data_IF_419746228984
#
_entry.id   IF_419746228984
#
_cell.length_a   1.000
_cell.length_b   1.000
_cell.length_c   1.000
_cell.angle_alpha   90.00
_cell.angle_beta   90.00
_cell.angle_gamma   90.00
#
_symmetry.space_group_name_H-M   'P 1'
#
loop_
_entity.id
_entity.type
_entity.pdbx_description
1 polymer ?
#
# COMPACT_ATOMS: atom_id res chain seq x y z
N UNK A 1 52.08 38.76 10.21
CA UNK A 1 51.74 39.63 9.59
C UNK A 1 52.61 38.64 8.59
N UNK A 2 51.97 39.16 6.87
CA UNK A 2 51.53 40.31 7.07
C UNK A 2 49.80 40.14 5.92
N UNK A 3 48.96 41.06 5.85
CA UNK A 3 47.79 41.70 5.37
C UNK A 3 48.61 42.92 3.86
N UNK A 4 48.29 42.47 2.81
CA UNK A 4 48.15 43.11 1.37
C UNK A 4 47.51 42.43 0.28
N UNK A 5 46.28 43.26 -0.30
CA UNK A 5 45.77 44.69 -0.24
C UNK A 5 46.29 45.25 -1.32
N UNK A 6 45.16 46.35 -2.45
CA UNK A 6 45.58 46.72 -3.41
C UNK A 6 45.41 46.39 -4.83
N UNK A 7 44.66 46.20 -5.59
CA UNK A 7 43.59 47.49 -6.03
C UNK A 7 44.46 48.55 -6.93
N UNK A 8 43.82 49.09 -7.40
CA UNK A 8 44.09 50.24 -8.41
C UNK A 8 45.57 50.24 -9.26
N UNK A 9 45.41 50.91 -10.62
CA UNK A 9 44.95 51.13 -11.46
C UNK A 9 45.63 51.64 -12.71
N UNK A 10 44.91 51.99 -13.87
CA UNK A 10 44.91 53.41 -15.24
C UNK A 10 45.98 53.09 -16.24
N UNK A 11 45.88 53.07 -17.72
CA UNK A 11 44.67 53.25 -18.54
C UNK A 11 44.89 53.88 -19.56
N UNK A 12 43.94 54.13 -20.52
CA UNK A 12 43.95 54.55 -21.89
C UNK A 12 44.48 53.64 -23.30
N UNK A 13 43.82 53.72 -24.29
CA UNK A 13 42.70 54.47 -25.42
C UNK A 13 41.67 53.34 -25.73
N UNK A 14 40.55 54.01 -26.11
CA UNK A 14 40.09 55.20 -26.76
C UNK A 14 39.93 54.88 -28.17
N UNK A 15 38.52 54.83 -29.02
CA UNK A 15 37.85 54.57 -28.55
C UNK A 15 36.99 54.31 -29.75
N UNK A 16 35.42 53.85 -30.79
CA UNK A 16 34.54 55.10 -30.38
C UNK A 16 33.22 54.21 -30.61
N UNK A 17 32.23 54.82 -31.25
CA UNK A 17 30.58 54.18 -30.85
C UNK A 17 29.60 53.94 -32.16
N UNK A 18 28.90 52.54 -31.91
CA UNK A 18 27.42 52.82 -32.30
C UNK A 18 26.36 52.04 -31.57
N UNK A 19 25.83 51.73 -30.86
CA UNK A 19 24.42 53.02 -31.15
C UNK A 19 23.42 51.43 -31.25
N UNK A 20 22.14 51.48 -30.63
CA UNK A 20 21.38 51.94 -29.84
C UNK A 20 20.49 50.86 -28.79
N UNK A 21 19.94 51.42 -27.97
CA UNK A 21 18.68 50.45 -27.30
C UNK A 21 18.82 49.11 -26.73
N UNK A 22 18.44 48.77 -25.98
CA UNK A 22 17.40 49.33 -24.57
C UNK A 22 16.53 48.43 -24.05
N UNK A 23 15.66 48.89 -23.38
CA UNK A 23 14.60 47.80 -22.29
C UNK A 23 15.23 46.86 -21.72
N UNK A 24 14.04 46.72 -20.42
CA UNK A 24 14.22 45.84 -19.40
C UNK A 24 14.34 44.56 -19.80
N UNK A 25 15.34 43.61 -18.58
CA UNK A 25 14.86 42.06 -18.40
C UNK A 25 13.32 41.70 -17.57
N UNK A 26 12.14 41.94 -18.41
CA UNK A 26 11.07 41.11 -18.65
C UNK A 26 11.00 40.19 -18.36
N UNK A 27 10.51 39.57 -17.11
CA UNK A 27 10.61 37.75 -17.08
C UNK A 27 9.20 37.20 -17.95
N UNK A 28 9.72 36.50 -18.95
CA UNK A 28 8.96 35.71 -19.56
C UNK A 28 8.24 34.79 -18.80
N UNK A 29 7.05 35.28 -18.56
CA UNK A 29 5.91 34.05 -18.29
C UNK A 29 5.59 32.94 -19.35
N UNK A 30 6.13 31.77 -19.01
CA UNK A 30 5.78 30.65 -19.87
C UNK A 30 4.09 30.31 -19.67
N UNK A 31 3.59 30.52 -20.74
CA UNK A 31 2.47 30.22 -21.73
C UNK A 31 2.10 28.66 -20.92
N UNK A 32 1.56 28.24 -20.38
CA UNK A 32 1.06 26.49 -19.97
C UNK A 32 0.40 26.58 -21.22
N UNK A 33 0.56 26.36 -22.16
CA UNK A 33 -0.92 25.91 -23.37
C UNK A 33 -1.46 24.76 -23.21
N UNK A 34 -2.82 24.74 -22.68
CA UNK A 34 -3.30 23.95 -21.95
C UNK A 34 -3.99 22.75 -23.12
N UNK A 35 -3.44 21.52 -22.87
CA UNK A 35 -3.90 20.42 -24.34
C UNK A 35 -5.17 20.38 -24.68
N UNK A 36 -5.28 20.87 -25.60
CA UNK A 36 -7.19 20.78 -26.13
C UNK A 36 -7.27 19.34 -25.77
N UNK A 37 -8.38 18.90 -24.99
CA UNK A 37 -8.90 17.65 -25.48
C UNK A 37 -10.04 17.78 -25.98
N UNK A 38 -9.32 16.93 -27.33
CA UNK A 38 -10.50 16.40 -28.21
C UNK A 38 -11.58 15.70 -27.43
N UNK A 39 -12.93 16.37 -27.61
CA UNK A 39 -13.68 14.79 -27.06
C UNK A 39 -13.67 13.46 -27.34
N UNK A 40 -13.40 12.84 -26.60
CA UNK A 40 -13.45 10.83 -26.83
C UNK A 40 -14.38 11.01 -27.18
N UNK A 41 -14.63 10.18 -28.48
CA UNK A 41 -16.08 9.90 -28.80
C UNK A 41 -16.46 8.42 -28.13
N UNK A 42 -17.63 8.45 -27.75
CA UNK A 42 -18.04 8.04 -26.87
C UNK A 42 -18.74 6.31 -27.02
N UNK A 43 -17.58 6.02 -26.95
CA UNK A 43 -18.16 4.25 -27.82
C UNK A 43 -17.37 2.89 -26.76
N UNK A 44 -17.38 2.93 -25.67
CA UNK A 44 -17.56 1.92 -24.96
C UNK A 44 -18.50 1.71 -23.87
N UNK A 45 -19.22 1.03 -24.41
CA UNK A 45 -20.64 0.60 -23.77
C UNK A 45 -20.51 -0.30 -22.64
N UNK A 46 -19.99 0.14 -21.81
CA UNK A 46 -19.58 -0.83 -20.55
C UNK A 46 -20.84 -1.84 -19.74
N UNK A 47 -20.34 -2.91 -20.07
CA UNK A 47 -21.53 -3.86 -20.07
C UNK A 47 -21.91 -3.96 -18.51
N UNK A 48 -22.91 -3.81 -17.68
CA UNK A 48 -23.43 -3.62 -16.53
C UNK A 48 -23.03 -4.85 -15.99
N UNK A 49 -21.97 -5.54 -15.35
CA UNK A 49 -21.93 -6.83 -14.51
C UNK A 49 -22.42 -6.90 -13.64
N UNK A 50 -23.65 -6.87 -13.04
CA UNK A 50 -24.64 -7.32 -12.21
C UNK A 50 -23.89 -8.20 -11.06
N UNK A 51 -23.19 -7.63 -10.09
CA UNK A 51 -22.60 -7.97 -8.76
C UNK A 51 -23.57 -8.99 -8.37
N UNK A 52 -22.92 -10.15 -7.87
CA UNK A 52 -23.22 -11.46 -7.70
C UNK A 52 -24.22 -11.27 -5.98
N UNK A 53 -25.53 -11.66 -5.80
CA UNK A 53 -26.38 -11.35 -5.04
C UNK A 53 -25.64 -11.91 -3.34
N UNK A 54 -25.52 -10.44 -2.42
CA UNK A 54 -24.58 -10.72 -1.18
C UNK A 54 -25.95 -11.87 -0.24
N UNK A 55 -25.11 -13.30 -0.36
CA UNK A 55 -26.12 -14.16 0.59
C UNK A 55 -25.83 -13.94 2.08
N UNK A 56 -24.69 -13.58 2.64
CA UNK A 56 -24.80 -13.16 4.41
C UNK A 56 -24.48 -11.68 4.56
N UNK A 57 -25.26 -11.02 4.95
CA UNK A 57 -25.06 -8.88 4.97
C UNK A 57 -25.09 -9.09 6.26
N UNK A 58 -23.93 -8.22 6.81
CA UNK A 58 -24.57 -8.05 8.27
C UNK A 58 -22.96 -7.77 8.95
N UNK A 59 -23.18 -7.14 10.11
CA UNK A 59 -21.50 -6.72 11.07
C UNK A 59 -21.52 -8.55 11.52
N UNK A 60 -20.01 -8.30 11.27
CA UNK A 60 -19.03 -9.81 11.29
C UNK A 60 -17.84 -9.25 12.55
N UNK A 61 -17.61 -10.42 13.93
CA UNK A 61 -16.99 -9.90 14.90
C UNK A 61 -15.46 -10.02 14.16
N UNK A 62 -14.77 -8.94 14.48
CA UNK A 62 -13.29 -9.00 14.02
C UNK A 62 -12.66 -9.55 14.84
N UNK A 63 -11.76 -10.97 14.13
CA UNK A 63 -11.10 -11.55 15.38
C UNK A 63 -11.88 -12.78 16.33
N UNK A 64 -13.00 -13.26 15.94
CA UNK A 64 -13.62 -13.69 17.15
C UNK A 64 -13.30 -14.97 17.50
N UNK A 65 -12.29 -14.75 18.32
CA UNK A 65 -11.94 -16.05 19.54
C UNK A 65 -12.35 -16.62 20.89
N UNK A 66 -13.23 -15.34 20.67
CA UNK A 66 -14.28 -15.76 21.94
C UNK A 66 -15.83 -15.92 21.54
N UNK A 67 -15.95 -16.58 20.36
CA UNK A 67 -17.18 -17.21 19.74
C UNK A 67 -18.57 -16.32 20.28
N UNK A 68 -18.52 -14.76 20.23
CA UNK A 68 -19.46 -14.15 20.55
C UNK A 68 -20.82 -14.77 19.85
N UNK A 69 -21.44 -15.07 20.67
CA UNK A 69 -22.89 -15.10 20.34
C UNK A 69 -24.35 -14.35 19.51
N UNK A 70 -24.76 -14.43 18.41
CA UNK A 70 -25.69 -13.89 18.21
C UNK A 70 -26.74 -13.13 18.92
N UNK A 71 -27.24 -13.89 19.98
CA UNK A 71 -28.23 -14.23 20.72
C UNK A 71 -28.02 -13.01 21.92
N UNK A 72 -26.89 -12.81 21.88
CA UNK A 72 -26.20 -11.50 23.12
C UNK A 72 -25.97 -10.15 22.37
N UNK A 73 -26.26 -10.06 21.09
CA UNK A 73 -26.43 -8.73 20.58
C UNK A 73 -27.60 -9.11 18.79
N UNK A 74 -29.11 -9.25 19.85
CA UNK A 74 -29.41 -9.82 18.56
C UNK A 74 -29.87 -7.99 17.40
N UNK A 75 -30.19 -9.48 16.19
CA UNK A 75 -30.34 -7.91 14.77
C UNK A 75 -29.21 -7.60 14.88
N UNK A 76 -27.79 -7.35 15.57
CA UNK A 76 -26.19 -7.15 15.63
C UNK A 76 -25.39 -7.50 14.89
N UNK A 77 -24.98 -8.78 15.31
CA UNK A 77 -23.92 -9.19 15.55
C UNK A 77 -24.89 -10.49 14.27
N UNK A 78 -24.17 -10.88 13.38
CA UNK A 78 -24.89 -11.55 12.25
C UNK A 78 -23.66 -13.14 12.01
N UNK A 79 -22.38 -12.93 12.29
CA UNK A 79 -21.00 -13.54 11.41
C UNK A 79 -19.88 -13.95 12.46
N UNK A 80 -18.92 -14.17 12.69
CA UNK A 80 -17.41 -13.88 12.69
C UNK A 80 -16.46 -13.81 11.96
N UNK A 81 -15.31 -13.20 12.18
CA UNK A 81 -14.20 -13.02 11.38
C UNK A 81 -12.55 -13.18 11.63
N UNK A 82 -12.34 -14.03 11.06
CA UNK A 82 -10.85 -14.70 11.78
C UNK A 82 -9.12 -14.46 10.55
N UNK A 83 -8.40 -14.06 10.96
CA UNK A 83 -7.40 -14.15 10.20
C UNK A 83 -5.72 -15.08 10.60
N UNK A 84 -5.57 -15.93 9.63
CA UNK A 84 -4.89 -16.90 9.64
C UNK A 84 -3.69 -16.70 9.15
N UNK A 85 -2.55 -16.45 9.93
CA UNK A 85 -1.25 -16.79 9.89
C UNK A 85 -0.85 -17.81 8.63
N UNK A 86 -0.33 -17.48 7.48
CA UNK A 86 -0.16 -18.49 6.34
C UNK A 86 0.96 -19.35 7.04
N UNK A 87 2.14 -18.98 7.61
CA UNK A 87 3.05 -20.00 8.31
C UNK A 87 2.35 -21.27 9.34
N UNK A 88 1.05 -20.42 9.88
CA UNK A 88 0.65 -21.42 10.49
C UNK A 88 -0.24 -22.70 9.79
N UNK A 89 -0.59 -22.50 8.60
CA UNK A 89 -1.59 -23.29 7.61
C UNK A 89 -0.46 -24.22 6.56
N UNK A 90 0.60 -23.30 6.09
CA UNK A 90 1.63 -23.28 5.75
C UNK A 90 2.98 -24.10 6.53
N UNK A 91 3.30 -24.99 7.15
CA UNK A 91 4.53 -24.95 8.19
C UNK A 91 5.73 -25.46 7.34
N UNK A 92 5.68 -26.27 5.89
CA UNK A 92 7.02 -26.09 5.45
C UNK A 92 6.05 -26.23 3.88
N UNK A 93 6.93 -26.01 3.05
CA UNK A 93 6.93 -25.99 1.59
C UNK A 93 5.62 -27.07 0.88
N UNK A 94 4.57 -26.86 0.16
CA UNK A 94 3.43 -27.85 -0.26
C UNK A 94 2.88 -28.75 1.10
N UNK A 95 3.41 -28.50 2.34
CA UNK A 95 2.49 -29.37 3.88
C UNK A 95 1.37 -28.02 4.45
N UNK A 96 0.27 -28.54 4.14
CA UNK A 96 -0.65 -27.91 4.67
C UNK A 96 -1.75 -28.53 6.20
N UNK A 97 -1.39 -27.74 7.36
CA UNK A 97 -2.54 -28.44 8.47
C UNK A 97 -3.37 -26.87 8.46
N UNK A 98 -4.61 -27.56 8.22
CA UNK A 98 -6.17 -26.76 8.25
C UNK A 98 -6.65 -26.46 9.32
N UNK A 99 -6.08 -27.32 10.69
CA UNK A 99 -7.15 -28.04 11.69
C UNK A 99 -7.26 -26.96 12.48
N UNK A 100 -6.72 -26.19 12.34
CA UNK A 100 -6.70 -24.57 13.45
C UNK A 100 -7.89 -23.91 12.92
N UNK A 101 -8.19 -23.74 11.16
CA UNK A 101 -9.09 -23.13 10.73
C UNK A 101 -10.35 -23.89 10.85
N UNK A 102 -10.32 -25.07 10.52
CA UNK A 102 -11.37 -25.65 10.50
C UNK A 102 -11.93 -26.06 12.14
N UNK A 103 -11.51 -26.04 12.87
CA UNK A 103 -11.73 -26.04 14.35
C UNK A 103 -12.50 -24.89 14.48
N UNK A 104 -11.85 -23.66 14.27
CA UNK A 104 -12.96 -22.52 14.22
C UNK A 104 -13.97 -22.39 13.49
N UNK A 105 -13.94 -22.62 12.58
CA UNK A 105 -15.72 -23.00 10.97
C UNK A 105 -16.48 -23.61 12.10
N UNK A 106 -15.91 -24.90 12.43
CA UNK A 106 -16.77 -26.16 13.19
C UNK A 106 -17.56 -25.05 15.05
N UNK A 107 -16.91 -24.67 15.33
CA UNK A 107 -17.51 -23.32 16.33
C UNK A 107 -18.30 -22.18 15.64
N UNK A 108 -18.00 -22.00 15.29
CA UNK A 108 -18.81 -20.62 14.62
C UNK A 108 -20.27 -21.30 13.81
N UNK A 109 -20.05 -22.30 13.20
CA UNK A 109 -21.20 -23.03 12.61
C UNK A 109 -22.11 -23.44 13.36
N UNK A 110 -21.61 -24.05 14.58
CA UNK A 110 -22.09 -24.78 15.93
C UNK A 110 -23.17 -23.59 16.32
N UNK A 111 -22.68 -22.09 16.34
CA UNK A 111 -23.89 -20.93 16.81
C UNK A 111 -24.36 -20.28 15.64
N UNK A 112 -24.56 -21.01 14.83
CA UNK A 112 -25.23 -20.72 13.48
C UNK A 112 -24.87 -19.66 12.65
N UNK A 113 -23.29 -19.00 12.87
CA UNK A 113 -22.34 -17.96 12.55
C UNK A 113 -22.17 -18.24 10.95
N UNK A 114 -22.45 -17.31 9.84
CA UNK A 114 -21.47 -17.21 8.97
C UNK A 114 -20.30 -16.86 8.89
N UNK A 115 -19.26 -17.16 8.23
CA UNK A 115 -18.18 -16.85 8.70
C UNK A 115 -17.12 -15.92 7.64
N UNK A 116 -16.35 -14.73 7.75
CA UNK A 116 -15.10 -14.25 6.99
C UNK A 116 -14.10 -14.39 7.16
N UNK A 117 -13.43 -15.15 6.22
CA UNK A 117 -12.06 -15.48 6.34
C UNK A 117 -10.82 -14.93 5.82
N UNK A 118 -9.86 -14.54 6.62
CA UNK A 118 -8.72 -14.08 5.82
C UNK A 118 -7.03 -15.11 5.75
N UNK A 119 -6.41 -15.04 4.82
CA UNK A 119 -5.02 -15.68 5.47
C UNK A 119 -3.80 -14.14 5.68
N UNK A 120 -3.04 -14.13 6.36
CA UNK A 120 -2.59 -13.09 7.04
C UNK A 120 -0.74 -13.37 6.58
N UNK A 121 -0.11 -13.04 5.93
CA UNK A 121 1.36 -13.01 5.40
C UNK A 121 2.18 -11.74 5.93
N UNK A 122 1.85 -10.66 7.03
CA UNK A 122 2.29 -9.50 7.65
C UNK A 122 1.15 -9.27 8.68
N UNK A 123 1.52 -9.19 9.81
CA UNK A 123 0.66 -8.57 10.85
C UNK A 123 1.03 -7.23 11.84
N UNK A 124 1.76 -6.28 11.18
CA UNK A 124 2.29 -5.35 11.23
C UNK A 124 3.62 -5.37 12.28
N UNK A 125 3.52 -4.13 12.94
CA UNK A 125 5.41 -4.36 13.49
C UNK A 125 4.88 -5.14 15.20
N UNK A 126 3.46 -5.57 15.41
CA UNK A 126 3.70 -6.10 16.92
C UNK A 126 3.39 -7.89 16.61
N UNK A 127 2.92 -8.29 15.02
CA UNK A 127 2.43 -9.37 14.71
C UNK A 127 3.63 -10.02 13.79
N UNK A 128 4.46 -9.07 13.21
CA UNK A 128 5.21 -9.27 12.62
C UNK A 128 5.17 -10.54 11.13
N UNK A 129 6.34 -10.95 10.28
CA UNK A 129 6.43 -11.55 9.40
C UNK A 129 5.53 -13.05 9.59
N UNK A 130 4.39 -12.71 8.91
CA UNK A 130 3.02 -14.16 9.01
C UNK A 130 3.22 -15.63 7.99
N UNK A 131 4.15 -15.03 6.89
CA UNK A 131 4.59 -15.75 5.41
C UNK A 131 5.48 -17.16 6.30
N UNK A 132 5.12 -18.00 5.71
CA UNK A 132 6.01 -19.22 6.03
C UNK A 132 7.86 -18.90 5.94
N UNK A 133 8.56 -20.00 6.70
CA UNK A 133 9.73 -19.48 6.51
C UNK A 133 10.77 -19.46 5.15
N UNK A 134 9.98 -20.64 4.48
CA UNK A 134 10.78 -20.61 2.67
C UNK A 134 9.92 -19.50 1.74
N UNK A 135 9.31 -18.65 2.43
CA UNK A 135 9.36 -17.45 1.54
C UNK A 135 10.29 -16.56 1.97
N UNK A 136 11.31 -15.82 0.77
CA UNK A 136 11.88 -14.77 1.08
C UNK A 136 11.15 -13.70 1.83
N UNK A 137 12.36 -12.92 2.84
CA UNK A 137 11.89 -11.56 3.82
C UNK A 137 13.10 -10.81 3.21
N UNK A 138 12.53 -9.22 3.34
CA UNK A 138 13.45 -8.13 3.34
C UNK A 138 13.42 -7.64 4.56
N UNK A 139 14.28 -6.33 4.96
CA UNK A 139 14.03 -5.58 5.96
C UNK A 139 13.63 -4.80 5.65
N UNK A 140 12.91 -4.03 6.28
CA UNK A 140 11.92 -2.33 6.39
C UNK A 140 12.78 -1.43 7.59
N UNK A 141 12.73 -0.54 7.51
CA UNK A 141 13.11 0.67 8.76
C UNK A 141 11.33 0.74 9.07
N UNK A 142 10.99 0.61 10.24
CA UNK A 142 9.67 1.64 10.86
C UNK A 142 9.88 3.52 11.42
N UNK A 143 8.71 3.94 11.16
CA UNK A 143 9.03 5.24 11.70
C UNK A 143 9.71 5.82 13.02
N UNK A 144 10.41 4.65 13.55
CA UNK A 144 10.91 4.92 14.93
C UNK A 144 12.47 4.68 14.54
N UNK A 145 12.69 4.00 13.75
CA UNK A 145 14.27 3.39 13.28
C UNK A 145 14.57 2.01 13.49
N UNK A 146 13.91 1.36 13.87
CA UNK A 146 13.64 -0.26 13.95
C UNK A 146 13.49 -1.13 12.50
N UNK A 147 14.48 -2.31 12.71
CA UNK A 147 13.90 -2.90 11.60
C UNK A 147 13.36 -4.04 11.78
N UNK A 148 12.45 -4.23 10.49
CA UNK A 148 11.62 -5.42 10.73
C UNK A 148 11.03 -5.86 9.26
N UNK A 149 11.65 -7.71 9.62
CA UNK A 149 11.04 -8.62 8.67
C UNK A 149 9.74 -8.54 8.06
N UNK A 150 9.34 -8.73 7.06
CA UNK A 150 8.79 -8.23 6.05
C UNK A 150 8.70 -9.36 4.77
N UNK A 151 7.48 -10.43 4.44
CA UNK A 151 7.69 -11.12 3.10
C UNK A 151 8.55 -9.57 2.18
N UNK A 152 9.02 -10.69 1.17
CA UNK A 152 9.53 -10.45 -0.17
C UNK A 152 8.24 -10.01 -1.07
N UNK A 153 7.08 -9.39 -1.07
CA UNK A 153 6.52 -9.11 -2.12
C UNK A 153 6.10 -8.94 -3.51
N UNK A 154 7.97 -8.74 -4.10
CA UNK A 154 8.53 -9.09 -4.94
C UNK A 154 9.15 -10.17 -5.26
N UNK A 155 9.41 -10.98 -4.62
CA UNK A 155 10.00 -12.27 -4.97
C UNK A 155 8.80 -13.36 -5.75
N UNK A 156 9.82 -14.54 -6.72
CA UNK A 156 9.06 -15.24 -7.61
C UNK A 156 8.20 -16.37 -6.43
N UNK A 157 8.85 -16.27 -5.36
CA UNK A 157 8.49 -17.31 -4.62
C UNK A 157 6.96 -17.12 -3.79
N UNK A 158 6.82 -15.62 -3.63
CA UNK A 158 5.54 -14.80 -2.59
C UNK A 158 4.74 -14.77 -3.51
N UNK A 159 4.69 -14.17 -5.15
CA UNK A 159 3.69 -14.00 -6.10
C UNK A 159 3.32 -15.37 -7.06
N UNK A 160 4.29 -16.78 -6.74
CA UNK A 160 3.96 -17.79 -6.97
C UNK A 160 2.87 -18.43 -6.49
N UNK A 161 2.83 -18.31 -4.83
CA UNK A 161 2.22 -19.22 -3.64
C UNK A 161 1.61 -18.37 -3.13
N UNK A 162 1.62 -17.25 -2.94
CA UNK A 162 -0.03 -16.48 -2.68
C UNK A 162 -0.94 -15.54 -3.33
N UNK A 163 -2.10 -15.58 -3.65
CA UNK A 163 -2.57 -14.93 -4.81
C UNK A 163 -4.04 -14.90 -4.40
#
# INVERSE_FOLDING_TARGET
MRLRVGIMLLVAGVLILLAAGGAQAGRAIRDYTTPSLRPHEAQDVVEAVTPPPITNPGIYVFLDTTHLRPSDYPGVVVGGHNAFQWKRIETSYGYYDWSRVDTWIEQEAALGKPVGLAINTYEGVSGGNASPSWIPTIVCTDYYGNPHAIPNYWSSEYQTNFR
#
